data_IF_419146958949
#
_entry.id   IF_419146958949
#
_cell.length_a   1.000
_cell.length_b   1.000
_cell.length_c   1.000
_cell.angle_alpha   90.00
_cell.angle_beta   90.00
_cell.angle_gamma   90.00
#
_symmetry.space_group_name_H-M   'P 1'
#
loop_
_entity.id
_entity.type
_entity.pdbx_description
1 polymer ?
#
# COMPACT_ATOMS: atom_id res chain seq x y z
N UNK A 1 4.72 -26.72 4.40
CA UNK A 1 5.10 -27.11 5.20
C UNK A 1 6.34 -25.63 6.11
N UNK A 2 5.26 -24.83 6.45
CA UNK A 2 5.73 -23.70 7.50
C UNK A 2 7.00 -24.00 8.40
N UNK A 3 7.82 -23.79 8.65
CA UNK A 3 8.74 -23.48 10.16
C UNK A 3 8.49 -23.03 11.33
N UNK A 4 8.04 -23.18 12.32
CA UNK A 4 8.07 -22.25 13.57
C UNK A 4 9.58 -21.34 13.71
N UNK A 5 9.23 -20.45 14.08
CA UNK A 5 10.45 -19.36 14.34
C UNK A 5 10.31 -19.07 15.66
N UNK A 6 11.14 -19.44 16.61
CA UNK A 6 10.76 -19.48 17.53
C UNK A 6 12.18 -18.31 18.59
N UNK A 7 11.57 -17.23 18.47
CA UNK A 7 12.48 -15.95 19.25
C UNK A 7 12.96 -15.35 17.65
N UNK A 8 14.04 -15.09 17.75
CA UNK A 8 14.97 -14.45 16.44
C UNK A 8 15.83 -15.75 16.45
N UNK A 9 15.26 -16.68 16.23
CA UNK A 9 16.39 -18.04 16.40
C UNK A 9 16.03 -18.92 14.35
N UNK A 10 15.91 -18.59 13.25
CA UNK A 10 15.51 -18.93 12.18
C UNK A 10 15.95 -20.56 11.62
N UNK A 11 15.43 -21.31 10.97
CA UNK A 11 15.47 -22.13 10.28
C UNK A 11 16.06 -22.37 8.70
N UNK A 12 16.96 -21.74 8.36
CA UNK A 12 17.61 -21.32 7.15
C UNK A 12 17.93 -22.99 5.77
N UNK A 13 17.60 -23.89 6.40
CA UNK A 13 18.41 -24.87 5.79
C UNK A 13 16.87 -25.31 4.69
N UNK A 14 17.49 -25.14 3.46
CA UNK A 14 17.01 -25.66 1.78
C UNK A 14 17.69 -26.45 1.12
N UNK A 15 16.38 -27.37 0.35
CA UNK A 15 17.27 -28.18 -0.41
C UNK A 15 17.64 -27.61 -1.80
N UNK A 16 18.39 -28.24 -2.84
CA UNK A 16 18.89 -27.62 -4.27
C UNK A 16 17.02 -27.44 -4.92
N UNK A 17 17.04 -26.43 -5.20
CA UNK A 17 16.41 -25.56 -5.97
C UNK A 17 15.00 -25.06 -5.30
N UNK A 18 14.96 -24.96 -4.18
CA UNK A 18 14.22 -24.37 -3.04
C UNK A 18 14.49 -23.26 -2.81
N UNK A 19 13.94 -21.98 -2.59
CA UNK A 19 14.14 -20.39 -2.42
C UNK A 19 13.39 -20.04 -0.67
N UNK A 20 14.03 -19.31 -0.41
CA UNK A 20 14.00 -18.78 0.97
C UNK A 20 13.05 -17.27 0.36
N UNK A 21 11.82 -16.96 1.06
CA UNK A 21 11.89 -15.12 1.19
C UNK A 21 11.95 -15.06 2.77
N UNK A 22 12.52 -13.68 3.06
CA UNK A 22 12.80 -13.36 4.36
C UNK A 22 12.06 -11.96 4.26
N UNK A 23 11.21 -11.55 5.12
CA UNK A 23 10.39 -9.98 5.11
C UNK A 23 11.01 -9.47 7.02
N UNK A 24 12.16 -8.77 6.66
CA UNK A 24 12.99 -8.06 7.80
C UNK A 24 11.97 -7.38 8.50
N UNK A 25 11.02 -6.77 7.87
CA UNK A 25 10.17 -5.75 8.72
C UNK A 25 8.83 -5.71 8.63
N UNK A 26 7.91 -7.42 9.48
CA UNK A 26 7.30 -7.72 9.33
C UNK A 26 6.44 -7.50 10.66
N UNK A 27 7.22 -7.04 11.23
CA UNK A 27 6.65 -7.17 12.82
C UNK A 27 6.69 -5.22 12.51
N UNK A 28 6.88 -4.53 11.78
CA UNK A 28 6.44 -2.95 11.42
C UNK A 28 4.91 -2.63 11.12
N UNK A 29 4.60 -1.74 11.60
CA UNK A 29 3.32 -0.96 11.10
C UNK A 29 3.79 -0.03 9.99
N UNK A 30 2.29 0.72 9.75
CA UNK A 30 2.73 1.80 8.27
C UNK A 30 3.25 2.96 9.21
N UNK A 31 2.85 3.29 10.55
CA UNK A 31 3.34 3.89 11.28
C UNK A 31 5.03 4.47 11.68
N UNK A 32 5.45 3.06 11.82
CA UNK A 32 6.98 2.69 12.08
C UNK A 32 7.79 3.04 10.48
N UNK A 33 6.90 2.32 9.38
CA UNK A 33 7.42 2.64 8.40
C UNK A 33 7.82 4.00 7.94
N UNK A 34 6.53 5.19 8.19
CA UNK A 34 6.99 6.61 8.16
C UNK A 34 7.81 6.88 9.54
N UNK A 35 7.81 6.76 10.49
CA UNK A 35 8.62 7.38 11.68
C UNK A 35 9.95 7.22 11.05
N UNK A 36 10.75 5.78 10.81
CA UNK A 36 11.93 5.85 10.49
C UNK A 36 12.46 6.82 9.01
N UNK A 37 11.36 6.96 8.36
CA UNK A 37 11.43 7.41 6.73
C UNK A 37 11.60 8.97 7.46
N UNK A 38 11.22 9.79 8.48
CA UNK A 38 11.36 11.17 9.23
C UNK A 38 12.62 11.12 10.07
N UNK A 39 12.94 10.26 10.32
CA UNK A 39 14.12 10.15 11.12
C UNK A 39 15.09 9.94 10.62
N UNK A 40 14.98 9.29 9.45
CA UNK A 40 16.52 9.25 8.60
C UNK A 40 16.50 10.14 7.45
N UNK A 41 15.43 11.17 7.23
CA UNK A 41 15.36 12.07 6.37
C UNK A 41 15.49 11.35 4.70
N UNK A 42 14.72 10.40 4.58
CA UNK A 42 14.66 9.42 3.59
C UNK A 42 13.62 10.40 2.79
N UNK A 43 14.40 10.36 1.32
CA UNK A 43 14.00 11.03 0.14
C UNK A 43 12.75 10.20 -0.44
N UNK A 44 11.68 10.19 -0.97
CA UNK A 44 10.37 9.66 -1.48
C UNK A 44 10.12 10.39 -3.05
N UNK A 45 9.82 9.50 -3.96
CA UNK A 45 8.75 10.07 -4.91
C UNK A 45 7.48 10.95 -4.29
N UNK A 46 7.14 11.83 -5.32
CA UNK A 46 6.40 13.39 -5.34
C UNK A 46 4.96 12.23 -4.57
N UNK A 47 4.31 11.25 -5.13
CA UNK A 47 3.22 10.54 -5.36
C UNK A 47 2.79 10.20 -4.13
N UNK A 48 3.58 9.75 -3.34
CA UNK A 48 3.19 9.77 -2.17
C UNK A 48 2.62 10.67 -1.18
N UNK A 49 3.09 11.91 -1.39
CA UNK A 49 2.60 13.39 -0.76
C UNK A 49 1.05 13.67 -1.27
N UNK A 50 0.35 14.11 -0.60
CA UNK A 50 -0.85 15.14 -1.17
C UNK A 50 0.02 15.97 -2.30
N UNK A 51 -1.56 15.59 -3.87
CA UNK A 51 -1.31 16.78 -4.85
C UNK A 51 -2.83 16.25 -5.23
N UNK A 52 -3.22 17.35 -6.00
CA UNK A 52 -4.43 17.67 -6.77
C UNK A 52 -4.17 16.65 -7.95
N UNK A 53 -5.61 15.25 -8.71
CA UNK A 53 -5.07 15.07 -9.99
C UNK A 53 -6.62 15.33 -10.36
N UNK A 54 -7.16 15.00 -11.47
CA UNK A 54 -8.02 14.09 -11.92
C UNK A 54 -8.26 13.03 -11.85
N UNK A 55 -9.53 12.47 -11.30
CA UNK A 55 -10.11 11.18 -10.50
C UNK A 55 -11.46 10.96 -11.18
N UNK A 56 -11.83 9.67 -11.73
CA UNK A 56 -12.87 9.14 -11.80
C UNK A 56 -13.69 8.20 -10.32
N UNK A 57 -14.87 8.48 -9.51
CA UNK A 57 -14.79 8.11 -8.19
C UNK A 57 -16.02 6.99 -9.25
N UNK A 58 -15.42 5.96 -8.47
CA UNK A 58 -16.08 4.67 -8.80
C UNK A 58 -15.63 3.31 -8.06
N UNK A 59 -16.99 2.86 -8.09
CA UNK A 59 -16.65 1.79 -7.31
C UNK A 59 -16.44 1.89 -5.86
N UNK A 60 -16.50 3.10 -5.35
CA UNK A 60 -15.65 3.51 -3.76
C UNK A 60 -14.78 3.89 -4.10
N UNK A 61 -14.22 4.13 -5.01
CA UNK A 61 -12.34 4.22 -5.34
C UNK A 61 -11.88 5.57 -6.38
N UNK A 62 -11.12 5.78 -6.27
CA UNK A 62 -10.84 7.16 -6.79
C UNK A 62 -9.92 6.31 -8.20
N UNK A 63 -10.05 6.85 -9.13
CA UNK A 63 -9.54 6.16 -10.43
C UNK A 63 -9.04 7.43 -11.14
N UNK A 64 -7.11 7.21 -10.93
CA UNK A 64 -6.43 8.34 -11.75
C UNK A 64 -7.11 8.50 -13.06
N UNK A 65 -7.51 9.29 -13.95
CA UNK A 65 -7.41 9.86 -15.04
C UNK A 65 -5.82 9.96 -15.64
N UNK A 66 -5.31 8.52 -16.07
CA UNK A 66 -4.26 9.10 -17.55
C UNK A 66 -4.34 8.63 -18.50
N UNK A 67 -3.75 8.75 -19.47
CA UNK A 67 -3.79 8.49 -21.28
C UNK A 67 -3.71 7.01 -21.13
N UNK A 68 -3.03 6.28 -20.10
CA UNK A 68 -3.22 4.66 -20.24
C UNK A 68 -4.76 4.15 -19.61
N UNK A 69 -5.23 5.25 -19.13
CA UNK A 69 -6.44 5.11 -18.21
C UNK A 69 -7.29 6.08 -18.38
N UNK A 70 -7.72 6.31 -19.33
CA UNK A 70 -8.84 7.77 -19.81
C UNK A 70 -10.40 7.69 -18.87
N UNK A 71 -10.87 8.87 -18.74
CA UNK A 71 -12.51 8.39 -18.51
C UNK A 71 -12.98 8.01 -19.82
N UNK A 72 -14.29 7.37 -19.36
CA UNK A 72 -15.18 6.97 -20.03
C UNK A 72 -16.62 7.92 -20.61
N UNK A 73 -16.69 7.66 -21.72
CA UNK A 73 -18.13 8.10 -21.79
C UNK A 73 -19.07 8.54 -20.59
N UNK A 74 -19.34 9.57 -20.03
CA UNK A 74 -20.23 9.85 -19.06
C UNK A 74 -20.19 9.69 -17.64
N UNK A 75 -18.67 9.16 -17.61
CA UNK A 75 -17.48 9.76 -16.08
C UNK A 75 -17.88 11.46 -15.90
N UNK A 76 -17.61 11.44 -14.47
CA UNK A 76 -17.44 12.75 -14.01
C UNK A 76 -16.31 13.06 -13.64
N UNK A 77 -15.30 13.61 -14.59
CA UNK A 77 -13.90 13.72 -13.63
C UNK A 77 -14.18 14.78 -12.47
N UNK A 78 -13.75 14.72 -12.01
CA UNK A 78 -12.88 15.96 -10.73
C UNK A 78 -11.78 15.90 -10.18
N UNK A 79 -11.32 17.42 -10.17
CA UNK A 79 -9.94 17.35 -9.59
C UNK A 79 -10.19 17.15 -7.92
N UNK A 80 -9.45 16.30 -7.42
CA UNK A 80 -9.47 15.86 -6.06
C UNK A 80 -7.73 15.54 -5.30
N UNK A 81 -7.35 16.67 -4.72
CA UNK A 81 -6.35 16.46 -3.53
C UNK A 81 -5.96 14.92 -2.87
N UNK A 82 -5.44 13.93 -3.75
CA UNK A 82 -5.22 13.08 -2.97
C UNK A 82 -3.81 11.88 -3.17
N UNK A 83 -3.37 11.02 -2.28
CA UNK A 83 -1.81 10.82 -2.14
C UNK A 83 -2.41 9.20 -2.10
N UNK A 84 -0.95 8.45 -2.72
CA UNK A 84 -0.97 6.99 -3.21
C UNK A 84 -0.11 6.26 -1.53
N UNK A 85 -1.03 5.54 -1.06
CA UNK A 85 -0.61 4.76 0.18
C UNK A 85 0.36 3.45 -0.45
N UNK A 86 0.01 2.66 -1.94
CA UNK A 86 0.62 1.66 -2.41
C UNK A 86 0.68 2.00 -3.48
N UNK A 87 1.85 1.64 -4.61
CA UNK A 87 2.12 1.87 -6.04
C UNK A 87 1.91 0.57 -6.74
N UNK A 88 1.18 0.67 -7.78
CA UNK A 88 1.58 -0.63 -8.33
C UNK A 88 1.35 0.00 -9.87
N UNK A 89 0.74 -0.92 -10.55
CA UNK A 89 0.80 -0.54 -12.01
C UNK A 89 -0.54 0.67 -11.89
N UNK A 90 -0.14 1.66 -13.49
CA UNK A 90 -1.33 2.42 -13.21
C UNK A 90 -2.93 2.13 -13.37
N UNK A 91 -2.68 0.94 -14.29
CA UNK A 91 -4.43 0.74 -14.80
C UNK A 91 -4.82 -0.18 -13.42
N UNK A 92 -4.60 -0.65 -11.95
CA UNK A 92 -5.04 -1.22 -10.96
C UNK A 92 -4.64 -0.36 -9.10
N UNK A 93 -4.21 0.86 -9.64
CA UNK A 93 -3.42 1.87 -8.42
C UNK A 93 -4.61 3.05 -8.07
N UNK A 94 -5.39 2.94 -7.08
CA UNK A 94 -6.19 4.12 -6.71
C UNK A 94 -5.55 4.62 -5.65
N UNK A 95 -5.26 6.34 -5.77
CA UNK A 95 -5.06 6.89 -4.52
C UNK A 95 -6.22 7.05 -3.44
N UNK A 96 -5.78 8.16 -2.44
CA UNK A 96 -6.75 7.86 -1.30
C UNK A 96 -6.77 9.62 -1.06
N UNK A 97 -8.22 10.00 -0.68
CA UNK A 97 -8.24 11.38 -0.69
C UNK A 97 -7.25 11.79 0.54
N UNK A 98 -6.47 12.81 0.38
CA UNK A 98 -5.45 13.43 1.44
C UNK A 98 -5.52 14.89 1.36
N UNK A 99 -4.62 15.23 2.54
CA UNK A 99 -4.06 16.68 2.59
C UNK A 99 -2.56 16.39 2.92
N UNK A 100 -2.21 15.37 3.29
CA UNK A 100 -1.01 15.14 3.94
C UNK A 100 0.45 14.97 2.85
N UNK A 101 0.66 16.37 2.99
CA UNK A 101 1.85 16.76 1.50
C UNK A 101 3.16 16.55 2.15
N UNK A 102 3.33 16.58 3.36
CA UNK A 102 4.96 16.29 4.33
C UNK A 102 4.63 14.93 4.90
N UNK A 103 5.42 14.58 5.02
CA UNK A 103 6.02 13.12 5.87
C UNK A 103 5.15 13.21 7.86
N UNK A 104 5.56 14.67 8.60
CA UNK A 104 5.13 14.87 9.14
C UNK A 104 3.23 14.60 9.23
N UNK A 105 2.72 15.44 8.60
CA UNK A 105 1.10 15.34 8.14
C UNK A 105 0.83 13.54 7.42
N UNK A 106 1.80 13.01 6.82
CA UNK A 106 1.05 11.53 6.96
C UNK A 106 1.47 10.83 8.24
N UNK A 107 2.44 11.22 9.20
CA UNK A 107 2.13 10.53 9.99
C UNK A 107 1.41 10.79 11.26
N UNK A 108 0.89 12.22 11.12
CA UNK A 108 -0.47 12.47 11.85
C UNK A 108 -1.89 11.80 11.60
N UNK A 109 -1.98 11.69 10.18
CA UNK A 109 -2.82 10.74 9.34
C UNK A 109 -3.07 9.57 9.52
N UNK A 110 -1.71 8.92 9.55
CA UNK A 110 -1.64 7.48 9.81
C UNK A 110 -1.85 6.81 10.83
N UNK A 111 -1.76 8.06 12.25
CA UNK A 111 -1.99 7.82 13.59
C UNK A 111 -3.46 7.60 13.95
N UNK A 112 -4.34 8.46 13.14
CA UNK A 112 -5.56 8.94 13.45
C UNK A 112 -6.44 7.72 12.26
N UNK A 113 -5.95 7.19 11.54
CA UNK A 113 -6.44 5.54 10.43
C UNK A 113 -6.43 4.43 11.19
N UNK A 114 -7.51 4.16 10.94
CA UNK A 114 -8.23 3.01 11.11
C UNK A 114 -8.14 1.81 10.29
N UNK A 115 -7.94 2.37 9.03
CA UNK A 115 -7.73 1.66 7.34
C UNK A 115 -6.22 1.16 7.04
N UNK A 116 -5.99 -0.44 7.06
CA UNK A 116 -4.85 -0.63 6.69
C UNK A 116 -4.59 0.04 5.57
N UNK A 117 -3.07 -0.07 5.20
CA UNK A 117 -2.05 0.81 3.87
C UNK A 117 -2.62 0.10 2.67
N UNK A 118 -2.85 -1.26 2.24
CA UNK A 118 -3.03 -1.66 1.09
C UNK A 118 -4.61 -2.23 1.60
N UNK A 119 -5.57 -1.99 2.08
CA UNK A 119 -6.84 -2.34 2.16
C UNK A 119 -7.46 -1.30 1.08
N UNK A 120 -7.02 0.50 1.36
CA UNK A 120 -7.83 1.25 0.46
C UNK A 120 -8.28 1.76 -0.79
N UNK A 121 -6.50 1.06 -1.16
CA UNK A 121 -5.72 1.43 -2.54
C UNK A 121 -5.95 0.45 -3.67
N UNK A 122 -6.07 -0.79 -3.70
CA UNK A 122 -5.79 -1.48 -4.99
C UNK A 122 -7.27 -2.28 -5.21
N UNK A 123 -7.20 -1.83 -6.87
CA UNK A 123 -8.48 -1.97 -7.55
C UNK A 123 -8.54 -4.17 -7.81
N UNK A 124 -7.46 -4.11 -7.27
CA UNK A 124 -7.82 -5.80 -8.32
C UNK A 124 -8.09 -6.66 -6.47
N UNK A 125 -7.21 -6.49 -5.47
CA UNK A 125 -7.02 -6.81 -4.16
C UNK A 125 -8.22 -6.56 -3.44
N UNK A 126 -9.53 -6.75 -4.38
CA UNK A 126 -10.88 -6.67 -3.38
C UNK A 126 -11.41 -7.71 -2.41
N UNK A 127 -10.48 -8.81 -2.07
CA UNK A 127 -10.82 -9.79 -1.71
C UNK A 127 -10.67 -9.61 0.02
N UNK A 128 -11.52 -9.71 0.50
CA UNK A 128 -11.19 -9.54 2.70
C UNK A 128 -10.33 -9.35 3.16
N UNK A 129 -10.92 -8.30 3.93
CA UNK A 129 -9.33 -8.47 5.15
C UNK A 129 -8.61 -9.70 5.45
N UNK A 130 -9.56 -10.57 5.50
CA UNK A 130 -8.73 -12.23 5.72
C UNK A 130 -8.38 -12.71 4.36
N UNK A 131 -7.65 -12.06 3.16
CA UNK A 131 -7.24 -12.84 2.11
C UNK A 131 -5.61 -12.62 2.12
N UNK A 132 -4.96 -12.19 3.29
CA UNK A 132 -3.55 -11.73 3.35
C UNK A 132 -3.12 -13.03 4.53
N UNK A 133 -4.39 -13.47 5.66
CA UNK A 133 -3.78 -14.25 6.38
C UNK A 133 -3.65 -15.16 5.73
N UNK A 134 -5.06 -15.89 5.00
CA UNK A 134 -5.18 -16.67 3.92
C UNK A 134 -4.25 -17.64 3.18
N UNK A 135 -3.34 -16.14 2.51
CA UNK A 135 -2.29 -16.74 1.48
C UNK A 135 -0.84 -16.57 2.71
N UNK A 136 -0.91 -16.24 3.64
CA UNK A 136 0.00 -16.62 4.49
C UNK A 136 -0.60 -18.04 5.03
N UNK A 137 -1.54 -18.42 5.22
CA UNK A 137 -1.88 -20.06 6.02
C UNK A 137 -1.75 -20.95 4.52
N UNK A 138 -1.39 -20.44 3.56
CA UNK A 138 -1.62 -21.53 2.07
C UNK A 138 0.08 -21.08 1.53
N UNK A 139 0.81 -20.71 2.23
CA UNK A 139 2.67 -20.51 1.73
C UNK A 139 3.21 -19.55 0.84
N UNK A 140 1.89 -18.58 0.14
CA UNK A 140 2.20 -17.81 0.01
C UNK A 140 3.19 -16.51 -0.09
N UNK A 141 3.36 -16.76 1.43
CA UNK A 141 4.51 -16.27 2.13
C UNK A 141 5.01 -17.33 3.56
#
# INVERSE_FOLDING_TARGET
NQRPELWNLYNARTHKGENIRAFPISNWTEFDVWEYIQREALELPSIYYAHTRPVVRKNGLLQPVTPLTPAAPGDRVEEVRVRFRTVGDISCTAPVESDADSVEKILLETATTTITERGATRMDDQTSEASMEQRKKEGYF
#
